data_IF_298335496382
#
_entry.id   IF_298335496382
#
_cell.length_a   1.000
_cell.length_b   1.000
_cell.length_c   1.000
_cell.angle_alpha   90.00
_cell.angle_beta   90.00
_cell.angle_gamma   90.00
#
_symmetry.space_group_name_H-M   'P 1'
#
loop_
_entity.id
_entity.type
_entity.pdbx_description
1 polymer ?
#
# COMPACT_ATOMS: atom_id res chain seq x y z
N UNK A 1 38.68 -22.19 13.45
CA UNK A 1 37.83 -21.66 11.61
C UNK A 1 36.41 -20.75 12.85
N UNK A 2 36.68 -19.59 12.49
CA UNK A 2 36.03 -18.89 12.47
C UNK A 2 34.57 -18.98 11.47
N UNK A 3 33.50 -19.39 12.59
CA UNK A 3 32.02 -19.76 11.60
C UNK A 3 31.44 -18.07 10.97
N UNK A 4 31.46 -18.08 9.61
CA UNK A 4 30.91 -17.08 9.32
C UNK A 4 29.38 -16.27 9.47
N UNK A 5 29.11 -15.14 10.29
CA UNK A 5 28.52 -14.86 10.60
C UNK A 5 27.16 -14.50 9.32
N UNK A 6 26.33 -15.65 9.87
CA UNK A 6 25.12 -15.14 8.32
C UNK A 6 24.63 -14.08 8.79
N UNK A 7 24.17 -12.88 8.20
CA UNK A 7 23.77 -11.84 8.74
C UNK A 7 22.34 -11.68 7.86
N UNK A 8 21.48 -10.85 8.60
CA UNK A 8 20.07 -10.80 8.29
C UNK A 8 19.88 -10.14 7.00
N UNK A 9 19.47 -10.58 5.87
CA UNK A 9 19.23 -9.50 4.79
C UNK A 9 18.23 -9.35 4.44
N UNK A 10 18.07 -7.78 4.21
CA UNK A 10 16.66 -7.21 4.55
C UNK A 10 16.39 -7.11 2.95
N UNK A 11 14.93 -7.17 2.21
CA UNK A 11 14.49 -6.88 1.02
C UNK A 11 13.77 -5.25 1.28
N UNK A 12 13.77 -4.53 2.71
CA UNK A 12 12.51 -3.33 2.37
C UNK A 12 13.84 -2.83 3.21
N UNK A 13 13.48 -1.46 2.24
CA UNK A 13 14.17 -0.18 2.97
C UNK A 13 13.65 0.01 4.68
N UNK A 14 15.17 0.45 5.33
CA UNK A 14 14.71 0.68 7.08
C UNK A 14 13.57 2.09 7.13
N UNK A 15 12.66 1.95 7.46
CA UNK A 15 11.66 3.06 7.33
C UNK A 15 12.24 3.36 9.09
N UNK A 16 12.09 4.34 9.65
CA UNK A 16 12.18 4.41 11.27
C UNK A 16 10.96 5.19 11.58
N UNK A 17 10.23 5.94 10.82
CA UNK A 17 8.83 6.55 11.21
C UNK A 17 7.84 6.67 10.03
N UNK A 18 6.62 6.73 10.65
CA UNK A 18 5.24 7.20 9.62
C UNK A 18 5.30 8.41 9.21
N UNK A 19 5.03 9.32 7.91
CA UNK A 19 4.91 10.05 7.89
C UNK A 19 3.32 10.35 8.27
N UNK A 20 2.68 9.61 7.94
CA UNK A 20 1.00 9.49 8.16
C UNK A 20 0.68 10.10 9.86
N UNK A 21 1.47 9.74 10.59
CA UNK A 21 0.95 9.57 12.19
C UNK A 21 2.57 10.47 12.74
N UNK A 22 3.13 11.63 12.16
CA UNK A 22 4.18 12.13 12.91
C UNK A 22 4.70 12.44 14.20
N UNK A 23 3.59 11.95 15.30
CA UNK A 23 4.00 12.25 16.61
C UNK A 23 3.41 10.94 17.19
N UNK A 24 3.51 9.62 16.48
CA UNK A 24 3.79 7.97 17.05
C UNK A 24 4.70 7.70 16.45
N UNK A 25 4.77 6.25 17.36
CA UNK A 25 5.92 5.19 17.12
C UNK A 25 5.65 4.75 15.68
N UNK A 26 6.12 3.83 15.31
CA UNK A 26 5.77 3.18 13.49
C UNK A 26 4.85 2.28 13.82
N UNK A 27 4.99 1.18 15.35
CA UNK A 27 3.81 0.59 15.52
C UNK A 27 2.66 0.69 15.42
N UNK A 28 2.41 1.82 16.64
CA UNK A 28 1.34 2.34 16.57
C UNK A 28 0.48 2.86 15.58
N UNK A 29 1.28 4.02 14.92
CA UNK A 29 1.21 4.95 13.40
C UNK A 29 0.59 3.55 12.56
N UNK A 30 1.43 2.57 12.49
CA UNK A 30 0.66 1.50 11.52
C UNK A 30 -0.76 1.15 12.04
N UNK A 31 -1.27 0.43 13.23
CA UNK A 31 -2.14 0.07 13.71
C UNK A 31 -3.01 0.91 13.17
N UNK A 32 -3.16 2.24 13.57
CA UNK A 32 -3.97 3.25 13.54
C UNK A 32 -4.63 3.48 12.06
N UNK A 33 -3.59 3.76 11.06
CA UNK A 33 -3.47 3.56 9.96
C UNK A 33 -4.20 2.43 9.12
N UNK A 34 -3.70 0.96 9.64
CA UNK A 34 -4.46 -0.08 9.10
C UNK A 34 -6.18 -0.19 10.06
N UNK A 35 -6.60 0.15 10.60
CA UNK A 35 -8.20 0.28 11.21
C UNK A 35 -9.02 1.83 10.25
N UNK A 36 -7.97 2.70 10.39
CA UNK A 36 -8.52 3.70 9.36
C UNK A 36 -9.05 3.11 8.05
N UNK A 37 -7.87 2.85 7.40
CA UNK A 37 -8.16 2.22 6.13
C UNK A 37 -9.39 1.25 6.27
N UNK A 38 -9.14 -0.08 6.73
CA UNK A 38 -10.21 -1.31 6.83
C UNK A 38 -11.45 -0.18 7.19
N UNK A 39 -11.74 0.61 7.98
CA UNK A 39 -13.49 1.46 7.50
C UNK A 39 -13.60 1.84 6.45
N UNK A 40 -12.59 2.68 6.00
CA UNK A 40 -12.45 3.03 4.64
C UNK A 40 -12.90 2.10 3.57
N UNK A 41 -12.27 0.91 3.50
CA UNK A 41 -12.34 0.03 2.58
C UNK A 41 -14.04 -0.91 2.81
N UNK A 42 -14.06 -0.97 4.11
CA UNK A 42 -15.77 -1.39 4.59
C UNK A 42 -17.08 -0.17 3.66
N UNK A 43 -16.79 0.59 3.91
CA UNK A 43 -18.01 2.01 2.93
C UNK A 43 -17.65 1.29 2.14
N UNK A 44 -16.25 1.69 0.97
CA UNK A 44 -16.38 1.33 -0.29
C UNK A 44 -17.19 0.33 -0.72
N UNK A 45 -16.58 -0.76 0.07
CA UNK A 45 -17.73 -2.79 -0.19
C UNK A 45 -18.81 -2.25 -0.34
N UNK A 46 -19.48 -1.48 0.63
CA UNK A 46 -21.00 -1.33 0.63
C UNK A 46 -21.39 -0.03 -0.63
N UNK A 47 -20.82 0.89 -0.94
CA UNK A 47 -20.94 1.46 -2.48
C UNK A 47 -20.92 0.51 -3.70
N UNK A 48 -19.49 -0.09 -3.71
CA UNK A 48 -19.08 -0.82 -4.73
C UNK A 48 -20.71 -2.17 -4.83
N UNK A 49 -21.81 -2.63 -3.87
CA UNK A 49 -22.26 -3.69 -4.18
C UNK A 49 -23.49 -2.82 -5.24
N UNK A 50 -23.70 -1.85 -4.89
CA UNK A 50 -24.66 -0.87 -5.73
C UNK A 50 -24.65 -0.59 -7.03
N UNK A 51 -22.64 -0.54 -7.45
CA UNK A 51 -22.90 -0.13 -8.99
C UNK A 51 -23.12 -1.35 -10.24
N UNK A 52 -23.43 -2.93 -9.09
CA UNK A 52 -23.83 -4.01 -10.11
C UNK A 52 -22.25 -4.39 -10.57
N UNK A 53 -21.46 -3.73 -10.82
CA UNK A 53 -19.98 -4.27 -11.42
C UNK A 53 -19.74 -5.36 -10.06
N UNK A 54 -19.61 -6.32 -10.53
CA UNK A 54 -19.03 -7.71 -10.06
C UNK A 54 -17.70 -7.72 -9.84
N UNK A 55 -17.01 -7.07 -10.71
CA UNK A 55 -15.52 -6.90 -10.49
C UNK A 55 -15.12 -5.97 -9.63
N UNK A 56 -15.41 -4.99 -10.07
CA UNK A 56 -15.41 -3.99 -8.78
C UNK A 56 -15.60 -4.46 -7.41
N UNK A 57 -16.88 -4.92 -7.11
CA UNK A 57 -16.87 -5.78 -5.86
C UNK A 57 -16.02 -7.02 -5.58
N UNK A 58 -16.00 -7.54 -6.14
CA UNK A 58 -14.70 -8.65 -5.87
C UNK A 58 -13.43 -8.05 -5.63
N UNK A 59 -13.15 -6.93 -6.42
CA UNK A 59 -11.72 -6.34 -5.68
C UNK A 59 -11.72 -5.32 -4.38
N UNK A 60 -12.88 -5.23 -4.48
CA UNK A 60 -13.09 -4.03 -2.69
C UNK A 60 -13.35 -5.00 -1.69
N UNK A 61 -13.59 -6.42 -2.13
CA UNK A 61 -13.87 -7.74 -1.31
C UNK A 61 -12.66 -7.97 -0.47
N UNK A 62 -11.59 -8.32 -2.10
CA UNK A 62 -9.83 -9.05 -1.34
C UNK A 62 -9.27 -7.63 -0.50
N UNK A 63 -9.46 -6.31 -0.93
CA UNK A 63 -8.71 -5.15 -0.61
C UNK A 63 -8.99 -5.56 0.94
N UNK A 64 -10.60 -5.97 1.36
CA UNK A 64 -10.90 -5.33 2.53
C UNK A 64 -10.22 -6.45 3.66
N UNK A 65 -10.50 -7.82 3.11
CA UNK A 65 -9.90 -9.42 3.72
C UNK A 65 -8.28 -8.70 3.65
N UNK A 66 -7.57 -8.57 2.86
CA UNK A 66 -6.20 -8.32 3.24
C UNK A 66 -5.99 -7.24 3.96
N UNK A 67 -6.62 -6.15 4.49
CA UNK A 67 -6.70 -5.34 5.25
C UNK A 67 -6.93 -5.23 6.93
N UNK A 68 -8.14 -6.31 6.78
CA UNK A 68 -8.34 -7.01 8.45
C UNK A 68 -7.11 -8.09 8.94
N UNK A 69 -6.63 -9.01 7.34
CA UNK A 69 -5.67 -9.87 7.79
C UNK A 69 -4.22 -8.80 8.23
N UNK A 70 -3.81 -8.10 7.55
CA UNK A 70 -2.76 -6.72 8.57
C UNK A 70 -3.21 -6.50 9.49
N UNK A 71 -4.21 -5.69 9.91
CA UNK A 71 -4.71 -5.22 10.70
C UNK A 71 -4.02 -6.84 12.09
N UNK A 72 -4.77 -7.33 11.85
CA UNK A 72 -4.60 -8.70 12.60
C UNK A 72 -3.38 -9.20 13.27
N UNK A 73 -2.36 -9.35 11.82
CA UNK A 73 -0.79 -9.15 11.74
C UNK A 73 -0.29 -8.14 12.65
N UNK A 74 -0.75 -6.93 12.27
CA UNK A 74 0.25 -5.88 13.13
C UNK A 74 -0.08 -5.95 14.72
N UNK A 75 -1.73 -6.27 15.13
CA UNK A 75 -1.32 -6.45 16.58
C UNK A 75 -1.09 -7.70 17.26
N UNK A 76 -0.61 -8.53 16.88
CA UNK A 76 -0.09 -10.11 16.83
C UNK A 76 1.31 -10.37 16.86
N UNK A 77 1.66 -9.46 15.94
CA UNK A 77 3.41 -9.18 15.31
C UNK A 77 3.66 -10.63 14.69
N UNK A 78 2.28 -11.03 13.67
CA UNK A 78 2.71 -12.03 13.32
C UNK A 78 2.70 -11.82 11.01
N UNK A 79 4.26 -11.78 11.44
CA UNK A 79 4.33 -11.72 9.47
C UNK A 79 4.02 -12.32 8.66
N UNK A 80 3.14 -13.58 9.01
CA UNK A 80 2.22 -14.54 7.91
C UNK A 80 0.96 -13.88 7.57
N UNK A 81 0.24 -12.95 8.57
CA UNK A 81 -0.87 -12.69 8.68
C UNK A 81 -1.20 -11.32 7.67
N UNK A 82 0.60 -10.71 7.77
CA UNK A 82 0.82 -9.45 6.93
C UNK A 82 0.97 -9.52 5.68
N UNK A 83 1.33 -11.06 5.43
CA UNK A 83 1.88 -11.17 3.71
C UNK A 83 0.79 -11.14 2.97
N UNK A 84 -0.54 -11.53 3.17
CA UNK A 84 -1.80 -11.24 2.14
C UNK A 84 -1.66 -9.81 1.56
N UNK A 85 -1.70 -9.08 2.17
CA UNK A 85 -1.83 -7.52 2.50
C UNK A 85 -0.61 -7.17 1.22
N UNK A 86 0.70 -7.11 1.69
CA UNK A 86 1.82 -7.05 0.44
C UNK A 86 1.31 -7.66 -0.85
N UNK A 87 0.70 -8.41 -0.87
CA UNK A 87 0.24 -9.52 -2.47
C UNK A 87 -0.38 -8.46 -2.69
N UNK A 88 -1.82 -8.44 -2.42
CA UNK A 88 -2.76 -7.74 -2.56
C UNK A 88 -2.34 -6.13 -3.00
N UNK A 89 -1.63 -5.79 -2.56
CA UNK A 89 -1.29 -4.44 -2.45
C UNK A 89 -0.43 -4.43 -3.64
N UNK A 90 0.56 -4.90 -4.04
CA UNK A 90 0.91 -5.04 -5.58
C UNK A 90 0.56 -5.44 -6.70
N UNK A 91 -0.54 -5.99 -6.49
CA UNK A 91 -1.38 -6.85 -7.76
C UNK A 91 -2.36 -4.81 -8.03
N UNK A 92 -2.73 -4.49 -6.89
CA UNK A 92 -3.80 -3.34 -6.99
C UNK A 92 -3.10 -2.27 -7.47
N UNK A 93 -1.50 -1.86 -7.18
CA UNK A 93 -0.95 -1.14 -7.77
C UNK A 93 -0.69 -1.37 -9.24
N UNK A 94 -0.26 -2.32 -9.66
CA UNK A 94 -0.19 -3.05 -11.28
C UNK A 94 -1.43 -2.45 -11.70
N UNK A 95 -2.84 -2.66 -11.39
CA UNK A 95 -3.78 -2.40 -12.03
C UNK A 95 -4.18 -0.98 -11.41
N UNK A 96 -3.75 -0.16 -11.10
CA UNK A 96 -3.92 1.26 -11.05
C UNK A 96 -3.34 1.65 -11.77
N UNK A 97 -2.13 1.54 -12.39
CA UNK A 97 -0.82 1.88 -13.41
C UNK A 97 -1.67 1.35 -14.31
N UNK A 98 -2.72 0.28 -14.80
CA UNK A 98 -2.85 0.36 -15.83
C UNK A 98 -3.99 0.83 -15.98
N UNK A 99 -4.88 1.14 -15.47
CA UNK A 99 -6.02 1.78 -15.36
C UNK A 99 -5.97 3.42 -15.86
N UNK A 100 -4.67 3.78 -15.29
CA UNK A 100 -4.36 5.11 -15.24
C UNK A 100 -3.67 5.66 -16.56
N UNK A 101 -3.38 4.88 -17.43
CA UNK A 101 -2.67 4.59 -18.71
C UNK A 101 -3.63 4.52 -19.82
N UNK A 102 -4.69 3.62 -19.24
CA UNK A 102 -5.69 3.52 -20.01
C UNK A 102 -6.47 4.83 -20.14
N UNK A 103 -6.82 5.71 -18.57
CA UNK A 103 -7.70 7.06 -19.07
C UNK A 103 -6.42 7.99 -19.28
N UNK A 104 -5.65 8.07 -19.49
CA UNK A 104 -5.00 9.37 -19.99
C UNK A 104 -4.91 9.03 -21.68
N UNK A 105 -4.70 7.68 -22.15
CA UNK A 105 -4.45 7.04 -23.82
C UNK A 105 -5.89 7.87 -24.00
N UNK A 106 -7.18 7.28 -23.42
CA UNK A 106 -8.82 7.66 -23.63
C UNK A 106 -8.92 9.55 -23.49
N UNK A 107 -8.56 10.06 -22.30
CA UNK A 107 -8.40 11.47 -22.56
C UNK A 107 -8.12 12.13 -24.24
N UNK A 108 -6.38 11.61 -24.72
CA UNK A 108 -6.06 12.08 -25.65
C UNK A 108 -7.14 12.43 -26.93
N UNK A 109 -7.87 11.02 -26.98
CA UNK A 109 -8.31 10.65 -27.84
C UNK A 109 -10.08 11.08 -27.70
N UNK A 110 -10.46 11.56 -26.41
CA UNK A 110 -11.75 12.01 -26.61
C UNK A 110 -11.86 13.51 -26.19
N UNK A 111 -10.56 14.04 -26.31
CA UNK A 111 -10.48 15.49 -26.12
C UNK A 111 -11.08 16.22 -26.80
N UNK A 112 -11.10 16.35 -28.68
CA UNK A 112 -11.60 16.95 -28.72
C UNK A 112 -13.01 16.96 -28.97
N UNK A 113 -13.76 15.63 -29.09
CA UNK A 113 -15.29 15.68 -29.04
C UNK A 113 -15.42 16.18 -27.57
N UNK A 114 -14.94 15.97 -26.63
CA UNK A 114 -15.69 16.79 -25.20
C UNK A 114 -15.49 18.42 -25.31
N UNK A 115 -14.55 18.93 -25.96
CA UNK A 115 -14.33 20.27 -26.27
C UNK A 115 -15.54 20.67 -27.04
N UNK A 116 -16.05 20.10 -28.35
CA UNK A 116 -17.00 20.76 -29.35
C UNK A 116 -18.11 19.84 -28.33
N UNK A 117 -18.32 19.11 -27.49
CA UNK A 117 -19.62 18.72 -27.06
C UNK A 117 -19.64 19.85 -26.34
N UNK A 118 -18.68 20.48 -25.40
CA UNK A 118 -19.00 21.55 -23.96
C UNK A 118 -19.38 23.24 -25.07
N UNK A 119 -18.85 23.23 -26.27
CA UNK A 119 -18.98 23.83 -27.38
C UNK A 119 -20.52 24.25 -27.67
N UNK A 120 -21.17 23.08 -28.57
CA UNK A 120 -22.50 22.85 -29.10
C UNK A 120 -23.51 23.22 -27.64
N UNK A 121 -23.26 22.71 -26.81
CA UNK A 121 -24.30 22.96 -24.87
C UNK A 121 -24.48 24.42 -24.75
N UNK A 122 -23.10 25.16 -24.88
CA UNK A 122 -22.83 26.72 -24.19
C UNK A 122 -23.63 27.76 -25.57
N UNK A 123 -23.57 27.04 -26.85
CA UNK A 123 -24.35 27.94 -27.91
C UNK A 123 -25.79 27.56 -27.63
N UNK A 124 -26.41 26.95 -26.91
CA UNK A 124 -28.01 26.57 -26.49
C UNK A 124 -28.44 27.53 -25.53
N UNK A 125 -27.16 28.17 -24.69
CA UNK A 125 -27.85 28.54 -23.41
C UNK A 125 -27.32 30.20 -23.63
N UNK A 126 -28.41 31.03 -24.09
CA UNK A 126 -27.77 32.62 -24.07
C UNK A 126 -26.81 33.11 -23.23
N UNK A 127 -27.82 32.66 -21.83
CA UNK A 127 -26.62 33.04 -20.63
C UNK A 127 -25.20 33.16 -20.65
N UNK A 128 -24.79 31.57 -20.85
CA UNK A 128 -23.66 30.79 -21.25
C UNK A 128 -22.49 31.95 -22.00
N UNK A 129 -23.66 32.10 -23.43
CA UNK A 129 -22.11 32.82 -24.41
C UNK A 129 -21.61 33.50 -24.25
N UNK A 130 -21.86 34.68 -22.72
CA UNK A 130 -20.83 35.51 -23.12
C UNK A 130 -19.47 35.07 -22.22
N UNK A 131 -19.23 33.90 -21.39
CA UNK A 131 -17.98 33.68 -20.72
C UNK A 131 -17.45 32.80 -21.39
N UNK A 132 -17.69 31.61 -22.58
CA UNK A 132 -17.28 30.71 -23.32
C UNK A 132 -17.18 30.62 -25.01
N UNK A 133 -17.46 31.53 -25.09
CA UNK A 133 -17.11 32.46 -26.65
C UNK A 133 -15.73 32.28 -27.12
N UNK A 134 -14.35 31.37 -26.26
CA UNK A 134 -13.58 31.60 -26.47
C UNK A 134 -13.33 29.77 -26.55
N UNK A 135 -13.09 29.15 -27.55
CA UNK A 135 -12.28 27.40 -27.84
C UNK A 135 -11.62 27.37 -26.93
N UNK A 136 -10.62 28.41 -27.09
CA UNK A 136 -9.18 28.13 -26.70
C UNK A 136 -9.12 28.08 -24.53
N UNK A 137 -10.05 28.91 -24.17
CA UNK A 137 -10.72 28.76 -22.87
C UNK A 137 -11.39 27.71 -22.31
N UNK A 138 -12.06 27.18 -23.30
CA UNK A 138 -12.79 25.74 -22.81
C UNK A 138 -11.81 24.69 -23.41
N UNK A 139 -10.92 24.47 -23.76
CA UNK A 139 -9.59 23.70 -24.26
C UNK A 139 -8.77 24.05 -22.64
N UNK A 140 -8.22 24.60 -22.65
CA UNK A 140 -7.71 25.35 -21.08
C UNK A 140 -8.22 24.60 -20.14
N UNK A 141 -9.40 24.77 -19.69
CA UNK A 141 -10.23 23.98 -18.51
C UNK A 141 -10.25 22.69 -18.55
N UNK A 142 -10.55 22.22 -20.05
CA UNK A 142 -10.98 20.66 -19.89
C UNK A 142 -9.57 19.91 -19.26
N UNK A 143 -8.34 20.85 -19.85
CA UNK A 143 -6.97 20.36 -19.41
C UNK A 143 -6.44 20.56 -18.23
N UNK A 144 -7.31 21.74 -17.24
CA UNK A 144 -6.51 21.48 -15.94
C UNK A 144 -7.76 20.73 -15.49
N UNK A 145 -8.67 20.21 -15.78
CA UNK A 145 -9.09 19.16 -14.94
C UNK A 145 -8.87 18.36 -14.81
N UNK A 146 -8.29 17.88 -16.37
CA UNK A 146 -7.00 16.57 -16.55
C UNK A 146 -6.48 16.19 -15.29
N UNK A 147 -5.41 17.72 -15.74
CA UNK A 147 -4.51 17.61 -15.02
C UNK A 147 -4.95 17.65 -12.92
N UNK A 148 -6.12 18.41 -12.74
CA UNK A 148 -6.25 18.26 -11.42
C UNK A 148 -6.48 16.89 -11.20
N UNK A 149 -7.26 16.20 -12.00
CA UNK A 149 -7.90 15.12 -11.33
C UNK A 149 -6.36 13.68 -11.51
N UNK A 150 -5.46 13.71 -12.43
CA UNK A 150 -4.38 12.84 -12.74
C UNK A 150 -3.36 13.55 -11.36
N UNK A 151 -3.38 14.80 -11.12
CA UNK A 151 -2.37 15.11 -10.00
C UNK A 151 -3.11 13.98 -8.55
N UNK A 152 -4.37 14.15 -8.19
CA UNK A 152 -5.35 13.76 -7.18
C UNK A 152 -4.68 12.05 -7.15
N UNK A 153 -4.78 11.60 -8.44
CA UNK A 153 -4.82 9.96 -8.17
C UNK A 153 -3.11 9.69 -8.26
N UNK A 154 -2.16 10.51 -8.71
CA UNK A 154 -0.85 10.57 -8.16
C UNK A 154 -0.61 10.40 -6.48
N UNK A 155 -1.15 11.60 -5.68
CA UNK A 155 -1.33 11.99 -4.43
C UNK A 155 -1.42 10.70 -3.64
N UNK A 156 -2.76 10.02 -4.00
CA UNK A 156 -3.64 8.99 -3.46
C UNK A 156 -2.66 7.83 -3.63
N UNK A 157 -1.99 7.35 -4.50
CA UNK A 157 -0.99 6.23 -5.46
C UNK A 157 0.14 6.47 -4.58
N UNK A 158 0.75 7.61 -4.30
CA UNK A 158 1.77 7.75 -3.59
C UNK A 158 2.04 7.65 -1.98
N UNK A 159 0.35 7.67 -1.76
CA UNK A 159 0.21 7.46 -0.34
C UNK A 159 0.11 6.48 0.15
N UNK A 160 -0.48 5.29 -0.54
CA UNK A 160 -1.01 4.32 -0.50
C UNK A 160 0.45 3.21 -0.78
N UNK A 161 1.20 3.43 -1.90
CA UNK A 161 2.88 2.87 -2.42
C UNK A 161 3.38 3.04 -0.79
N UNK A 162 3.84 4.65 -0.31
CA UNK A 162 3.95 4.57 0.86
C UNK A 162 4.08 4.02 1.77
N UNK A 163 2.66 3.64 2.64
CA UNK A 163 2.12 2.92 3.52
C UNK A 163 2.85 1.50 3.24
N UNK A 164 2.21 1.23 1.98
CA UNK A 164 2.83 -0.30 1.83
C UNK A 164 4.08 -0.03 1.79
N UNK A 165 5.28 0.54 2.25
CA UNK A 165 6.51 0.42 2.38
C UNK A 165 6.87 0.43 3.57
N UNK A 166 6.24 1.48 3.92
CA UNK A 166 5.78 1.04 5.84
C UNK A 166 5.71 -0.21 6.46
N UNK A 167 4.44 -0.66 5.91
CA UNK A 167 4.28 -2.21 6.61
C UNK A 167 5.51 -3.11 6.06
N UNK A 168 5.95 -3.23 4.82
CA UNK A 168 7.06 -3.98 4.34
C UNK A 168 8.21 -3.70 5.36
N UNK A 169 8.51 -2.90 5.69
CA UNK A 169 9.84 -1.95 6.49
C UNK A 169 9.79 -2.97 7.33
N UNK A 170 8.58 -2.84 8.38
CA UNK A 170 8.09 -2.66 9.98
C UNK A 170 7.82 -5.23 9.47
N UNK A 171 7.36 -5.37 8.97
CA UNK A 171 7.50 -6.87 9.02
C UNK A 171 8.74 -7.14 8.71
N UNK A 172 9.86 -6.73 8.13
CA UNK A 172 11.48 -6.93 8.30
C UNK A 172 12.21 -6.69 9.22
N UNK A 173 11.71 -5.70 10.21
CA UNK A 173 11.74 -5.28 11.52
C UNK A 173 11.66 -6.43 12.38
N UNK A 174 10.62 -7.00 12.55
CA UNK A 174 9.72 -7.98 13.26
C UNK A 174 10.83 -9.38 12.75
N UNK A 175 10.65 -9.77 11.24
CA UNK A 175 11.85 -11.06 11.09
C UNK A 175 13.02 -10.79 12.01
N UNK A 176 13.62 -9.89 11.60
CA UNK A 176 15.29 -9.57 12.49
C UNK A 176 15.54 -9.70 13.79
N UNK A 177 14.12 -9.30 14.63
CA UNK A 177 13.98 -9.26 15.80
C UNK A 177 14.00 -11.46 16.24
N UNK A 178 12.30 -11.57 15.67
CA UNK A 178 12.73 -13.34 15.62
C UNK A 178 13.98 -14.16 15.67
N UNK A 179 14.58 -13.58 14.40
CA UNK A 179 15.94 -14.49 13.52
C UNK A 179 17.07 -14.16 15.03
N UNK A 180 17.63 -12.99 15.37
CA UNK A 180 18.06 -12.83 16.85
C UNK A 180 18.08 -13.65 17.97
N UNK A 181 16.48 -13.70 18.40
CA UNK A 181 16.11 -14.39 19.65
C UNK A 181 16.32 -15.85 18.92
N UNK A 182 15.99 -16.72 17.57
CA UNK A 182 16.91 -17.74 17.44
C UNK A 182 17.67 -17.91 17.43
N UNK A 183 18.89 -16.96 16.90
CA UNK A 183 20.22 -17.09 17.41
C UNK A 183 20.72 -17.30 18.35
N UNK A 184 20.67 -16.61 19.57
CA UNK A 184 20.27 -16.54 20.93
C UNK A 184 20.06 -17.82 20.98
N UNK A 185 19.36 -18.50 21.17
CA UNK A 185 18.46 -19.79 21.71
C UNK A 185 19.36 -20.81 21.47
N UNK A 186 19.96 -20.85 19.78
CA UNK A 186 20.65 -21.81 19.63
C UNK A 186 22.33 -21.85 19.84
N UNK A 187 22.46 -20.64 20.29
CA UNK A 187 23.75 -20.88 20.96
C UNK A 187 23.62 -21.24 22.47
N UNK A 188 22.76 -20.79 23.43
CA UNK A 188 22.42 -21.28 24.80
C UNK A 188 22.54 -22.84 24.52
N UNK A 189 21.48 -23.28 23.63
CA UNK A 189 21.39 -24.81 23.31
C UNK A 189 22.94 -25.33 23.03
N UNK A 190 23.70 -25.06 22.55
CA UNK A 190 25.23 -25.27 21.90
C UNK A 190 26.12 -25.53 23.16
N UNK A 191 25.97 -24.47 24.18
CA UNK A 191 26.33 -23.82 25.06
C UNK A 191 26.31 -25.32 26.47
N UNK A 192 25.27 -25.69 25.82
CA UNK A 192 24.40 -26.41 27.56
C UNK A 192 24.82 -27.83 26.78
N UNK A 193 25.05 -28.04 25.28
CA UNK A 193 25.58 -29.17 24.84
C UNK A 193 27.35 -29.60 25.17
N UNK A 194 28.02 -28.40 24.76
CA UNK A 194 28.98 -28.82 25.41
C UNK A 194 29.88 -28.67 26.86
N UNK A 195 29.08 -28.08 27.82
CA UNK A 195 29.08 -28.51 28.81
C UNK A 195 28.84 -29.70 29.23
N UNK A 196 27.76 -30.57 28.55
CA UNK A 196 27.05 -31.57 28.89
C UNK A 196 28.22 -32.88 28.46
N UNK A 197 28.98 -32.22 27.66
CA UNK A 197 30.25 -33.28 26.85
C UNK A 197 31.60 -33.03 27.93
N UNK A 198 31.71 -31.82 28.77
CA UNK A 198 32.43 -31.48 29.08
C UNK A 198 32.85 -32.70 30.80
N UNK A 199 30.90 -32.48 31.34
CA UNK A 199 31.01 -33.07 32.54
C UNK A 199 30.95 -34.52 32.45
N UNK A 200 30.79 -35.49 30.97
CA UNK A 200 30.66 -36.79 30.84
C UNK A 200 32.42 -37.36 30.78
N UNK A 201 33.19 -36.44 30.14
CA UNK A 201 34.31 -37.02 30.37
C UNK A 201 35.14 -36.79 31.18
N UNK A 202 34.74 -35.86 32.38
CA UNK A 202 35.70 -35.49 33.76
C UNK A 202 34.84 -37.01 34.88
N UNK A 203 33.70 -38.01 34.40
CA UNK A 203 33.13 -38.57 34.82
C UNK A 203 34.33 -39.72 34.57
N UNK A 204 34.61 -39.91 33.35
CA UNK A 204 35.60 -41.20 33.24
C UNK A 204 36.95 -41.39 33.28
N UNK A 205 37.63 -40.37 33.59
CA UNK A 205 39.01 -40.35 34.29
C UNK A 205 39.12 -40.07 35.68
#
# INVERSE_FOLDING_TARGET
>A
MAAEKKEFKRHFPVISKCYCCCCMDMETALKLCSIILSIFSAIGLIYSNRYENRSLFLRSLAEFFSLIFLTIGLFNKNVSFMRPFLFVCVIEVVILIGFYLILVFEFFITRESIIDDILVETKEDPDLIYYYDNEEAIASVVNIVFILISLLVIIFSAIYIYFFLCVGSYMETIKEEQYRIDEARKLESDEASLNNLNNTNTNQA
#
